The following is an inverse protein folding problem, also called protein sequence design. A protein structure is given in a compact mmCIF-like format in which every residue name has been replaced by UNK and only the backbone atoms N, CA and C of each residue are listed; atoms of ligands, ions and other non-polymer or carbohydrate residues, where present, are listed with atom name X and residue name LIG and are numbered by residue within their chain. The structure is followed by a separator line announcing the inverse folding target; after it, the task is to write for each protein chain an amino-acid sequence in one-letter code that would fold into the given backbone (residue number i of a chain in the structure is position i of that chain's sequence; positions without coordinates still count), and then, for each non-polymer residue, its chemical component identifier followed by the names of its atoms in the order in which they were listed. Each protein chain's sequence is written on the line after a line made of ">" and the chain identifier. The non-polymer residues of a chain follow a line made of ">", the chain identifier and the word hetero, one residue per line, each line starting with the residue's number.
data_IF_416412338832
#
_entry.id   IF_416412338832
#
_cell.length_a   1.000
_cell.length_b   1.000
_cell.length_c   1.000
_cell.angle_alpha   90.00
_cell.angle_beta   90.00
_cell.angle_gamma   90.00
#
_symmetry.space_group_name_H-M   'P 1'
#
loop_
_entity.id
_entity.type
_entity.pdbx_description
1 polymer ?
#
# COMPACT_ATOMS: atom_id res chain seq x y z
N UNK A 1 8.40 -17.91 19.89
CA UNK A 1 8.39 -18.23 18.51
C UNK A 1 7.93 -16.79 18.08
N UNK A 2 7.21 -16.41 18.28
CA UNK A 2 6.99 -14.78 17.88
C UNK A 2 8.07 -14.00 17.61
N UNK A 3 9.12 -13.33 18.80
CA UNK A 3 9.89 -12.39 19.15
C UNK A 3 10.89 -13.28 17.73
N UNK A 4 11.26 -14.64 17.51
CA UNK A 4 12.42 -14.91 16.57
C UNK A 4 11.67 -15.20 14.93
N UNK A 5 10.59 -15.02 15.26
CA UNK A 5 9.86 -14.71 13.78
C UNK A 5 10.12 -13.29 13.23
N UNK A 6 9.77 -12.64 14.07
CA UNK A 6 10.22 -10.86 13.81
C UNK A 6 11.43 -10.82 13.66
N UNK A 7 12.48 -11.16 14.30
CA UNK A 7 14.13 -11.07 14.40
C UNK A 7 14.31 -11.64 12.76
N UNK A 8 14.20 -12.53 12.01
CA UNK A 8 14.34 -13.22 11.26
C UNK A 8 13.75 -12.59 10.02
N UNK A 9 12.84 -12.27 10.50
CA UNK A 9 11.98 -11.53 9.12
C UNK A 9 12.90 -10.39 8.94
N UNK A 10 13.78 -9.40 9.66
CA UNK A 10 14.23 -8.32 9.69
C UNK A 10 15.72 -8.83 9.24
N UNK A 11 16.29 -9.86 9.34
CA UNK A 11 17.60 -9.91 9.03
C UNK A 11 18.60 -9.26 8.21
N UNK A 12 18.05 -8.77 7.24
CA UNK A 12 18.24 -7.83 6.07
C UNK A 12 18.10 -6.73 5.81
N UNK A 13 17.36 -6.26 7.00
CA UNK A 13 17.04 -4.54 6.78
C UNK A 13 15.66 -4.18 6.14
N UNK A 14 14.95 -5.51 5.73
CA UNK A 14 14.05 -5.09 4.82
C UNK A 14 12.97 -3.65 4.68
N UNK A 15 12.68 -3.41 3.61
CA UNK A 15 11.31 -2.41 3.58
C UNK A 15 9.89 -3.19 4.42
N UNK A 16 9.02 -1.74 4.88
CA UNK A 16 7.93 -2.11 5.44
C UNK A 16 7.21 -3.47 4.93
N UNK A 17 7.29 -3.56 3.87
CA UNK A 17 6.18 -4.35 2.80
C UNK A 17 6.41 -5.92 2.78
N UNK A 18 7.72 -5.77 2.56
CA UNK A 18 8.69 -7.35 2.63
C UNK A 18 8.49 -8.01 4.13
N UNK A 19 8.72 -6.98 4.93
CA UNK A 19 8.55 -7.35 6.29
C UNK A 19 7.02 -8.21 6.50
N UNK A 20 6.15 -7.46 6.34
CA UNK A 20 4.84 -7.67 6.51
C UNK A 20 4.51 -9.20 5.58
N UNK A 21 4.81 -9.12 4.51
CA UNK A 21 4.82 -10.67 3.65
C UNK A 21 5.23 -11.36 3.87
N UNK A 22 6.68 -11.56 4.75
CA UNK A 22 7.37 -12.24 5.40
C UNK A 22 7.07 -13.04 6.80
N UNK A 23 5.94 -12.12 7.34
CA UNK A 23 5.57 -12.52 8.69
C UNK A 23 3.78 -13.30 8.42
N UNK A 24 3.52 -12.59 7.54
CA UNK A 24 1.90 -13.32 6.69
C UNK A 24 2.44 -15.01 6.48
N UNK A 25 3.51 -15.18 5.37
CA UNK A 25 3.89 -16.24 5.19
C UNK A 25 4.42 -17.29 6.37
N UNK A 26 4.61 -16.85 7.63
CA UNK A 26 4.44 -17.33 8.63
C UNK A 26 3.21 -17.94 9.54
N UNK A 27 1.90 -16.87 8.99
CA UNK A 27 0.78 -16.98 9.56
C UNK A 27 0.54 -15.99 10.74
N UNK A 28 1.38 -14.68 10.55
CA UNK A 28 1.46 -13.73 11.80
C UNK A 28 0.76 -12.67 10.81
N UNK A 29 -0.36 -12.09 10.76
CA UNK A 29 -0.71 -10.63 10.81
C UNK A 29 0.12 -9.15 11.26
N UNK A 30 0.02 -8.35 10.74
CA UNK A 30 1.05 -7.25 11.61
C UNK A 30 -0.29 -6.20 11.15
N UNK A 31 -0.27 -5.15 12.19
CA UNK A 31 -1.10 -4.00 12.02
C UNK A 31 -0.14 -2.72 12.31
N UNK A 32 -0.44 -1.57 11.98
CA UNK A 32 0.16 -0.32 12.21
C UNK A 32 -0.79 0.99 11.79
N UNK A 33 -0.87 1.55 13.15
CA UNK A 33 -1.44 2.76 13.08
C UNK A 33 -1.03 3.98 14.19
N UNK A 34 -1.60 4.72 13.74
CA UNK A 34 -1.47 5.97 14.72
C UNK A 34 -1.47 6.32 15.79
N UNK A 35 -1.12 5.85 17.28
CA UNK A 35 -1.13 6.09 18.66
C UNK A 35 -2.15 7.80 19.12
N UNK A 36 -2.65 7.58 19.94
CA UNK A 36 -3.51 9.08 20.57
C UNK A 36 -2.35 10.19 20.77
N UNK A 37 -1.25 9.58 20.92
CA UNK A 37 -0.10 10.65 20.81
C UNK A 37 0.50 11.03 19.53
N UNK A 38 0.26 10.54 18.26
CA UNK A 38 0.83 10.76 17.33
C UNK A 38 1.68 10.04 16.33
N UNK A 39 1.86 9.37 17.62
CA UNK A 39 3.37 8.24 17.05
C UNK A 39 2.86 6.68 16.14
N UNK A 40 3.34 6.08 15.44
CA UNK A 40 3.18 4.93 15.19
C UNK A 40 3.71 3.75 15.65
N UNK A 41 2.62 3.09 15.74
CA UNK A 41 2.19 2.12 16.95
C UNK A 41 1.88 0.76 15.94
N UNK A 42 2.73 -0.39 16.20
CA UNK A 42 2.57 -1.84 15.78
C UNK A 42 2.12 -2.87 16.61
N UNK A 43 1.44 -3.80 16.29
CA UNK A 43 1.02 -5.05 17.04
C UNK A 43 0.93 -6.04 15.90
N UNK A 44 1.30 -7.23 16.57
CA UNK A 44 1.01 -8.87 15.85
C UNK A 44 0.06 -9.28 16.25
N UNK A 45 -0.29 -10.51 15.06
CA UNK A 45 -1.77 -11.43 15.63
C UNK A 45 -0.84 -12.56 15.01
N UNK A 46 -1.01 -14.33 15.61
CA UNK A 46 -0.54 -15.39 15.93
C UNK A 46 -1.74 -15.89 16.30
N UNK A 47 -2.71 -16.48 14.71
CA UNK A 47 -3.72 -17.07 14.85
C UNK A 47 -4.88 -16.61 15.83
N UNK A 48 -5.04 -16.65 16.95
CA UNK A 48 -6.49 -15.28 17.93
C UNK A 48 -5.64 -15.07 18.60
N UNK A 49 -4.47 -14.87 19.14
CA UNK A 49 -3.63 -13.74 19.88
C UNK A 49 -3.30 -13.27 19.51
N UNK A 50 -3.50 -11.74 19.58
CA UNK A 50 -3.12 -10.29 19.89
C UNK A 50 -1.65 -9.51 20.65
N UNK A 51 -0.85 -9.52 20.04
CA UNK A 51 0.65 -9.14 21.17
C UNK A 51 1.01 -7.21 20.72
N UNK A 52 1.08 -6.51 21.60
CA UNK A 52 1.27 -5.31 20.86
C UNK A 52 2.97 -5.20 20.48
N UNK A 53 3.59 -4.55 20.18
CA UNK A 53 5.11 -4.27 19.80
C UNK A 53 5.88 -3.77 21.50
N UNK A 54 4.61 -3.06 22.28
CA UNK A 54 5.15 -2.55 23.67
C UNK A 54 4.94 -3.59 24.68
N UNK A 55 3.87 -4.87 24.37
CA UNK A 55 4.26 -5.74 25.48
C UNK A 55 5.39 -7.07 24.72
N UNK A 56 5.93 -6.71 23.70
CA UNK A 56 6.71 -7.84 22.84
C UNK A 56 8.49 -7.08 23.61
N UNK A 57 8.04 -5.91 23.78
CA UNK A 57 9.32 -4.98 24.48
C UNK A 57 9.84 -4.20 22.81
N UNK A 58 10.61 -2.95 23.69
CA UNK A 58 10.93 -1.84 23.08
C UNK A 58 11.35 -2.16 22.08
N UNK A 59 12.27 -3.34 21.75
CA UNK A 59 13.07 -3.62 20.00
C UNK A 59 11.69 -3.87 19.31
N UNK A 60 10.76 -4.30 19.75
CA UNK A 60 9.31 -5.20 18.12
C UNK A 60 8.37 -3.74 18.50
N UNK A 61 8.48 -2.39 18.96
CA UNK A 61 7.97 -1.44 18.74
C UNK A 61 8.20 -0.68 17.16
N UNK A 62 7.15 -0.01 16.32
CA UNK A 62 7.74 0.28 15.68
C UNK A 62 8.85 1.10 15.30
N UNK A 63 9.20 2.13 16.26
CA UNK A 63 10.28 2.75 16.43
C UNK A 63 11.35 1.90 16.57
N UNK A 64 10.92 1.00 17.63
CA UNK A 64 12.18 -0.07 17.54
C UNK A 64 12.55 -1.12 16.88
N UNK A 65 11.95 -1.28 15.90
CA UNK A 65 12.08 -2.17 14.63
C UNK A 65 13.13 -1.40 14.18
N UNK A 66 12.64 0.23 13.41
CA UNK A 66 13.83 0.83 12.78
C UNK A 66 15.07 0.51 13.29
N UNK A 67 15.24 1.30 14.57
CA UNK A 67 16.29 1.36 15.43
C UNK A 67 17.20 -0.04 15.65
N UNK A 68 16.99 -1.05 16.28
CA UNK A 68 17.76 -2.24 16.60
C UNK A 68 17.08 -3.29 15.74
N UNK A 69 16.60 -3.02 15.15
CA UNK A 69 16.09 -4.60 13.82
C UNK A 69 16.23 -3.87 12.19
N UNK A 70 17.03 -2.87 12.02
CA UNK A 70 17.04 -2.14 10.63
C UNK A 70 16.08 -2.62 9.82
N UNK A 71 14.62 -2.41 10.39
CA UNK A 71 13.42 -2.22 9.33
C UNK A 71 13.17 -0.89 8.85
N UNK A 72 13.30 -0.51 7.41
CA UNK A 72 13.64 0.40 6.68
C UNK A 72 12.04 0.68 6.19
N UNK A 73 12.02 2.36 6.96
CA UNK A 73 10.49 2.66 6.51
C UNK A 73 10.97 4.60 6.72
N UNK A 74 10.59 4.83 5.13
CA UNK A 74 11.14 6.03 5.05
C UNK A 74 8.93 6.84 4.83
N UNK A 75 8.90 7.90 6.16
CA UNK A 75 7.42 8.72 6.27
C UNK A 75 7.62 9.86 5.13
N UNK A 76 7.03 9.73 3.83
CA UNK A 76 7.38 11.11 3.46
C UNK A 76 6.04 11.92 3.75
N UNK A 77 6.57 12.43 4.75
CA UNK A 77 6.02 13.73 5.80
C UNK A 77 5.31 14.83 4.90
N UNK A 78 5.33 14.74 3.32
CA UNK A 78 4.99 15.74 2.43
C UNK A 78 3.94 15.05 2.19
N UNK A 79 3.37 13.80 1.99
CA UNK A 79 2.19 13.52 1.48
C UNK A 79 0.71 13.67 2.30
N UNK A 80 0.03 14.75 2.57
CA UNK A 80 -1.05 15.18 2.99
C UNK A 80 -1.98 14.02 2.92
N UNK A 81 -1.72 12.92 3.68
CA UNK A 81 -2.86 11.66 3.86
C UNK A 81 -4.23 12.69 4.22
N UNK A 82 -5.09 12.45 3.00
CA UNK A 82 -6.50 12.78 3.55
C UNK A 82 -7.31 10.91 4.02
N UNK A 83 -7.22 11.01 5.17
CA UNK A 83 -8.08 9.55 5.59
C UNK A 83 -9.16 9.32 5.37
N UNK A 84 -9.97 9.11 3.96
CA UNK A 84 -10.82 8.45 3.46
C UNK A 84 -10.44 7.29 3.06
N UNK A 85 -11.19 5.85 3.11
CA UNK A 85 -12.11 5.37 2.84
C UNK A 85 -12.13 3.41 3.68
N UNK A 86 -12.47 3.67 4.42
CA UNK A 86 -12.88 2.13 4.87
C UNK A 86 -14.03 1.75 3.92
N UNK A 87 -13.94 0.95 2.87
CA UNK A 87 -15.27 0.44 1.86
C UNK A 87 -13.82 -0.52 1.45
N UNK A 88 -14.50 -1.91 2.56
CA UNK A 88 -14.69 -3.23 2.08
C UNK A 88 -14.65 -3.18 0.31
N UNK A 89 -13.99 -3.60 -0.73
CA UNK A 89 -14.47 -4.59 -1.64
C UNK A 89 -13.26 -5.10 -2.61
N UNK A 90 -12.39 -5.78 -2.17
CA UNK A 90 -11.14 -6.28 -2.93
C UNK A 90 -11.81 -7.38 -3.77
N UNK A 91 -12.26 -7.39 -5.02
CA UNK A 91 -12.82 -7.88 -6.12
C UNK A 91 -11.57 -8.88 -6.58
N UNK A 92 -10.87 -9.67 -6.09
CA UNK A 92 -9.90 -10.55 -7.03
C UNK A 92 -10.55 -10.56 -8.31
N UNK A 93 -10.50 -10.53 -9.34
CA UNK A 93 -11.08 -11.00 -10.57
C UNK A 93 -9.35 -11.23 -11.80
N UNK A 94 -8.92 -12.58 -11.77
CA UNK A 94 -8.27 -13.46 -12.46
C UNK A 94 -9.61 -13.56 -13.67
N UNK A 95 -8.93 -13.35 -14.97
CA UNK A 95 -8.37 -14.28 -16.00
C UNK A 95 -8.51 -13.53 -17.16
N UNK A 96 -7.41 -13.49 -18.04
CA UNK A 96 -6.84 -14.33 -18.95
C UNK A 96 -7.58 -14.89 -20.12
N UNK A 97 -7.49 -14.85 -21.59
CA UNK A 97 -7.75 -15.14 -23.11
C UNK A 97 -8.37 -14.29 -23.57
N UNK A 98 -7.11 -13.65 -24.96
CA UNK A 98 -7.59 -14.48 -25.73
C UNK A 98 -8.01 -14.16 -27.30
N UNK A 99 -8.15 -13.03 -28.39
CA UNK A 99 -8.59 -13.48 -29.31
C UNK A 99 -7.75 -12.34 -30.42
N UNK A 100 -7.26 -13.07 -31.65
CA UNK A 100 -6.74 -12.08 -33.24
C UNK A 100 -7.58 -11.64 -33.37
N UNK A 101 -7.27 -10.27 -34.18
CA UNK A 101 -8.20 -10.31 -34.95
C UNK A 101 -7.37 -8.54 -36.06
N UNK A 102 -6.11 -9.08 -37.26
CA UNK A 102 -5.69 -8.76 -38.24
C UNK A 102 -7.32 -8.40 -38.99
N UNK A 103 -6.72 -6.51 -39.11
CA UNK A 103 -7.13 -6.64 -40.39
C UNK A 103 -6.91 -4.97 -40.34
N UNK A 104 -6.29 -4.24 -41.46
CA UNK A 104 -6.18 -2.66 -42.18
C UNK A 104 -6.85 -2.00 -42.80
N UNK A 105 -6.86 -0.90 -43.19
CA UNK A 105 -7.23 -0.13 -44.23
C UNK A 105 -7.66 1.21 -43.47
N UNK A 106 -6.89 2.07 -43.63
CA UNK A 106 -6.98 3.40 -44.47
C UNK A 106 -8.21 3.94 -44.86
N UNK A 107 -7.95 5.88 -45.04
CA UNK A 107 -8.58 6.56 -45.76
C UNK A 107 -9.61 7.15 -45.20
N UNK A 108 -9.32 8.59 -44.56
CA UNK A 108 -9.88 9.98 -45.36
C UNK A 108 -11.33 10.65 -44.98
N UNK A 109 -11.43 11.78 -44.95
CA UNK A 109 -12.48 12.90 -45.18
C UNK A 109 -13.53 13.44 -44.62
N UNK A 110 -12.95 14.52 -44.18
CA UNK A 110 -13.57 15.78 -44.17
C UNK A 110 -15.29 16.32 -43.67
N UNK A 111 -14.68 17.25 -42.31
CA UNK A 111 -15.44 17.98 -41.64
C UNK A 111 -16.01 19.20 -42.01
N UNK A 112 -17.50 19.26 -42.59
CA UNK A 112 -17.63 20.54 -43.14
C UNK A 112 -18.22 21.23 -42.74
N UNK A 113 -18.36 22.30 -42.12
CA UNK A 113 -19.60 23.58 -42.40
C UNK A 113 -20.20 23.53 -41.09
N UNK A 114 -19.77 24.40 -40.22
CA UNK A 114 -20.21 25.97 -40.21
C UNK A 114 -21.80 26.68 -39.68
N UNK A 115 -21.50 27.60 -38.73
CA UNK A 115 -22.15 28.53 -38.22
C UNK A 115 -21.90 28.80 -36.90
N UNK A 116 -22.13 30.65 -36.84
CA UNK A 116 -22.08 32.00 -37.37
C UNK A 116 -22.23 33.08 -36.65
N UNK A 117 -21.33 33.95 -37.39
CA UNK A 117 -21.48 35.48 -37.11
C UNK A 117 -22.17 36.31 -35.22
N UNK A 118 -21.16 36.85 -34.64
CA UNK A 118 -21.17 38.15 -35.39
C UNK A 118 -21.81 39.04 -33.73
N UNK A 119 -21.10 40.06 -33.37
CA UNK A 119 -20.69 41.07 -33.78
C UNK A 119 -19.95 42.40 -33.15
N UNK A 120 -18.90 43.32 -33.65
CA UNK A 120 -18.08 44.65 -33.19
C UNK A 120 -19.60 45.29 -33.08
N UNK A 121 -18.79 46.69 -32.80
CA UNK A 121 -17.23 47.34 -32.82
C UNK A 121 -17.05 48.65 -31.41
N UNK A 122 -15.71 48.81 -30.90
CA UNK A 122 -15.40 50.70 -31.01
C UNK A 122 -14.02 50.40 -31.23
#
# INVERSE_FOLDING_TARGET
>A
QLQTAIDLATVDSPAIAVFIDRLSEQGISVKIKPTPTGELGISYKLGEIAFSGTHLGKAYTFKGLQKYRGLNYFHDTNSEFIPQLQSQNYNKSECNGSADSDTGEDTNETNDNNNGENTSPV
#
